data_IF_418969865402
#
_entry.id   IF_418969865402
#
_cell.length_a   1.000
_cell.length_b   1.000
_cell.length_c   1.000
_cell.angle_alpha   90.00
_cell.angle_beta   90.00
_cell.angle_gamma   90.00
#
_symmetry.space_group_name_H-M   'P 1'
#
loop_
_entity.id
_entity.type
_entity.pdbx_description
1 polymer ?
#
# COMPACT_ATOMS: atom_id res chain seq x y z
N UNK A 1 17.46 12.51 10.73
CA UNK A 1 16.15 11.86 11.02
C UNK A 1 14.99 13.16 11.16
N UNK A 2 14.33 13.24 10.04
CA UNK A 2 13.55 14.31 10.17
C UNK A 2 12.22 13.61 10.92
N UNK A 3 11.58 14.48 12.10
CA UNK A 3 10.48 13.88 13.40
C UNK A 3 9.72 13.98 12.57
N UNK A 4 8.87 12.95 12.29
CA UNK A 4 7.67 12.29 11.80
C UNK A 4 6.53 13.65 12.67
N UNK A 5 5.79 14.25 11.78
CA UNK A 5 4.84 15.07 12.06
C UNK A 5 3.77 14.15 13.01
N UNK A 6 3.70 14.83 14.33
CA UNK A 6 2.86 14.40 15.36
C UNK A 6 1.20 14.28 14.72
N UNK A 7 0.95 15.85 14.32
CA UNK A 7 -0.42 15.86 13.51
C UNK A 7 -0.92 14.51 12.55
N UNK A 8 0.40 14.18 11.22
CA UNK A 8 0.32 13.63 10.27
C UNK A 8 0.73 12.27 10.89
N UNK A 9 1.10 11.42 12.06
CA UNK A 9 0.87 10.47 12.37
C UNK A 9 -0.41 9.90 13.31
N UNK A 10 -0.90 11.50 13.59
CA UNK A 10 -2.11 10.26 14.41
C UNK A 10 -3.45 11.01 13.34
N UNK A 11 -3.43 11.54 12.38
CA UNK A 11 -4.42 11.05 11.10
C UNK A 11 -4.35 10.14 10.39
N UNK A 12 -2.97 9.79 10.38
CA UNK A 12 -3.03 8.52 9.76
C UNK A 12 -3.72 7.24 10.75
N UNK A 13 -3.13 7.23 11.84
CA UNK A 13 -4.03 6.57 12.90
C UNK A 13 -5.40 6.16 12.74
N UNK A 14 -5.74 7.90 13.27
CA UNK A 14 -7.41 8.25 13.57
C UNK A 14 -8.03 7.13 12.20
N UNK A 15 -7.27 7.44 10.84
CA UNK A 15 -8.14 6.93 9.71
C UNK A 15 -8.17 5.54 9.82
N UNK A 16 -6.96 4.65 10.05
CA UNK A 16 -6.65 2.91 10.66
C UNK A 16 -8.30 2.78 11.74
N UNK A 17 -8.13 3.16 12.72
CA UNK A 17 -8.91 3.41 13.46
C UNK A 17 -10.47 3.31 13.56
N UNK A 18 -10.49 3.71 12.21
CA UNK A 18 -12.12 4.11 11.97
C UNK A 18 -12.57 3.09 10.64
N UNK A 19 -11.45 3.05 10.38
CA UNK A 19 -11.97 1.76 9.29
C UNK A 19 -11.72 0.32 10.00
N UNK A 20 -11.09 -0.11 11.19
CA UNK A 20 -11.19 -1.08 11.63
C UNK A 20 -12.55 -1.22 12.64
N UNK A 21 -13.02 -0.24 12.95
CA UNK A 21 -14.12 0.04 13.80
C UNK A 21 -13.63 -0.09 15.50
N UNK A 22 -13.06 0.50 16.05
CA UNK A 22 -11.76 0.36 17.28
C UNK A 22 -12.42 1.40 17.72
N UNK A 23 -13.83 0.56 18.88
CA UNK A 23 -13.93 0.87 19.96
C UNK A 23 -13.73 0.36 21.75
N UNK A 24 -13.10 -0.62 21.42
CA UNK A 24 -12.67 -1.41 22.54
C UNK A 24 -11.25 -0.72 23.43
N UNK A 25 -11.59 -0.96 24.39
CA UNK A 25 -9.90 -0.91 25.22
C UNK A 25 -9.12 -1.85 24.49
N UNK A 26 -7.81 -1.72 24.50
CA UNK A 26 -6.77 -2.95 24.27
C UNK A 26 -6.46 -3.84 25.62
N UNK A 27 -6.53 -5.10 24.59
CA UNK A 27 -6.20 -6.12 25.81
C UNK A 27 -4.50 -6.40 25.56
N UNK A 28 -3.81 -6.51 26.54
CA UNK A 28 -2.08 -6.83 25.68
C UNK A 28 -1.48 -6.10 25.41
N UNK A 29 -1.99 -4.90 25.13
CA UNK A 29 -1.70 -3.33 24.31
C UNK A 29 -2.03 -4.09 22.37
N UNK A 30 -3.39 -4.98 22.35
CA UNK A 30 -3.39 -4.99 20.79
C UNK A 30 -5.49 -5.04 21.05
N UNK A 31 -5.64 -4.07 19.75
CA UNK A 31 -7.02 -4.50 19.70
C UNK A 31 -7.13 -5.53 19.07
N UNK A 32 -8.34 -6.06 19.19
CA UNK A 32 -9.07 -7.60 18.29
C UNK A 32 -10.16 -7.65 17.89
N UNK A 33 -10.11 -7.81 16.66
CA UNK A 33 -11.46 -8.17 15.69
C UNK A 33 -11.39 -9.12 15.35
N UNK A 34 -13.03 -9.71 14.77
CA UNK A 34 -13.32 -10.99 14.70
C UNK A 34 -13.43 -11.25 13.55
N UNK A 35 -13.37 -10.28 12.10
CA UNK A 35 -14.16 -10.26 11.18
C UNK A 35 -13.23 -9.55 9.85
N UNK A 36 -12.58 -9.03 10.44
CA UNK A 36 -11.49 -8.24 9.39
C UNK A 36 -10.68 -9.15 8.31
N UNK A 37 -10.25 -10.14 9.14
CA UNK A 37 -9.08 -11.19 8.61
C UNK A 37 -9.95 -12.24 7.00
N UNK A 38 -11.04 -12.41 7.23
CA UNK A 38 -12.09 -12.38 6.40
C UNK A 38 -12.43 -11.88 5.22
N UNK A 39 -11.29 -10.76 4.74
CA UNK A 39 -11.33 -9.98 3.79
C UNK A 39 -10.36 -10.42 2.73
N UNK A 40 -9.82 -11.00 2.95
CA UNK A 40 -8.27 -11.73 2.21
C UNK A 40 -8.65 -12.65 1.37
N UNK A 41 -8.63 -13.89 2.35
CA UNK A 41 -8.42 -15.19 1.59
C UNK A 41 -9.20 -16.27 2.47
N UNK A 42 -9.67 -17.09 2.28
CA UNK A 42 -10.57 -18.46 2.59
C UNK A 42 -9.13 -18.48 3.45
N UNK A 43 -8.04 -18.86 3.38
CA UNK A 43 -6.86 -19.80 4.09
C UNK A 43 -5.85 -18.96 5.20
N UNK A 44 -6.80 -17.41 5.11
CA UNK A 44 -6.27 -16.11 5.76
C UNK A 44 -6.56 -16.96 6.99
N UNK A 45 -5.93 -16.69 8.41
CA UNK A 45 -6.59 -16.78 9.69
C UNK A 45 -5.95 -15.61 10.69
N UNK A 46 -4.86 -14.96 10.62
CA UNK A 46 -4.35 -13.56 10.76
C UNK A 46 -4.63 -12.43 10.18
N UNK A 47 -4.87 -11.50 10.39
CA UNK A 47 -4.70 -9.78 9.97
C UNK A 47 -4.03 -9.26 11.14
N UNK A 48 -2.74 -8.99 10.50
CA UNK A 48 -1.90 -8.35 11.85
C UNK A 48 -1.34 -6.79 11.14
N UNK A 49 -1.97 -5.56 11.84
CA UNK A 49 -1.78 -4.57 11.67
C UNK A 49 -0.61 -3.89 12.60
N UNK A 50 0.09 -3.43 12.41
CA UNK A 50 1.13 -2.48 13.02
C UNK A 50 1.61 -1.14 13.02
N UNK A 51 1.74 -0.19 13.94
CA UNK A 51 1.75 0.94 13.95
C UNK A 51 2.62 1.38 15.04
N UNK A 52 2.93 3.01 15.51
CA UNK A 52 3.52 3.46 16.04
C UNK A 52 2.66 4.09 17.86
N UNK A 53 1.46 3.74 17.23
CA UNK A 53 0.26 3.84 17.77
C UNK A 53 -0.75 2.89 18.66
N UNK A 54 -0.62 1.63 17.65
CA UNK A 54 -1.73 0.31 18.04
C UNK A 54 -0.99 -0.84 17.33
N UNK A 55 -1.58 -1.84 17.42
CA UNK A 55 -1.24 -3.32 17.23
C UNK A 55 -2.68 -3.54 17.21
N UNK A 56 -3.31 -3.92 15.82
CA UNK A 56 -4.55 -4.60 15.82
C UNK A 56 -3.90 -6.43 15.37
N UNK A 57 -5.28 -7.29 15.53
CA UNK A 57 -4.94 -8.63 15.65
C UNK A 57 -6.51 -8.78 15.45
N UNK A 58 -6.40 -9.16 14.32
CA UNK A 58 -7.77 -9.91 13.82
C UNK A 58 -7.86 -11.67 13.34
N UNK A 59 -8.36 -12.20 13.66
CA UNK A 59 -8.76 -13.48 13.52
C UNK A 59 -9.81 -14.12 14.70
N UNK A 60 -9.92 -15.39 14.10
CA UNK A 60 -10.99 -15.89 14.50
C UNK A 60 -11.23 -15.84 16.04
N UNK A 61 -11.83 -16.24 16.82
CA UNK A 61 -12.32 -16.37 18.34
C UNK A 61 -11.36 -17.30 18.67
N UNK A 62 -11.55 -18.57 18.62
CA UNK A 62 -10.83 -19.63 19.01
C UNK A 62 -9.04 -19.64 19.15
N UNK A 63 -8.56 -18.74 17.91
CA UNK A 63 -7.08 -18.39 17.72
C UNK A 63 -6.85 -17.43 19.04
N UNK A 64 -7.69 -16.22 18.61
CA UNK A 64 -7.59 -15.19 19.52
C UNK A 64 -7.04 -15.34 20.96
N UNK A 65 -7.89 -16.38 21.73
CA UNK A 65 -7.94 -17.01 23.39
C UNK A 65 -6.78 -18.16 23.25
N UNK A 66 -5.96 -18.32 22.93
CA UNK A 66 -4.52 -18.56 22.18
C UNK A 66 -3.22 -17.90 21.72
N UNK A 67 -3.33 -16.54 21.14
CA UNK A 67 -2.47 -16.05 21.27
C UNK A 67 -2.20 -14.52 21.72
N UNK A 68 -3.42 -13.95 22.50
CA UNK A 68 -3.94 -12.97 23.05
C UNK A 68 -2.69 -12.45 24.10
N UNK A 69 -2.08 -13.30 24.84
CA UNK A 69 -1.39 -13.04 25.64
C UNK A 69 0.07 -13.48 25.14
N UNK A 70 0.74 -12.96 24.10
CA UNK A 70 1.92 -13.38 23.63
C UNK A 70 2.06 -11.73 23.46
N UNK A 71 3.64 -11.41 23.92
CA UNK A 71 3.76 -10.17 23.59
C UNK A 71 4.23 -9.70 21.99
N UNK A 72 3.71 -8.35 21.83
CA UNK A 72 3.78 -7.99 20.44
C UNK A 72 5.06 -8.39 19.31
N UNK A 73 6.20 -8.25 20.34
CA UNK A 73 7.70 -8.65 19.52
C UNK A 73 7.92 -10.05 19.34
N UNK A 74 6.83 -11.08 20.10
CA UNK A 74 7.14 -12.78 19.68
C UNK A 74 5.81 -12.82 19.07
N UNK A 75 5.03 -12.15 18.67
CA UNK A 75 3.79 -12.64 17.79
C UNK A 75 4.35 -13.35 16.47
N UNK A 76 4.94 -12.62 15.78
CA UNK A 76 5.23 -13.39 14.81
C UNK A 76 5.76 -14.30 14.99
N UNK A 77 7.02 -15.10 15.54
CA UNK A 77 7.75 -16.40 15.64
C UNK A 77 6.68 -17.19 16.55
N UNK A 78 5.68 -16.83 17.45
CA UNK A 78 4.83 -17.99 17.72
C UNK A 78 3.22 -18.02 16.38
N UNK A 79 3.10 -17.31 15.67
CA UNK A 79 2.26 -17.65 14.76
C UNK A 79 3.13 -18.84 13.75
N UNK A 80 4.49 -18.25 13.46
CA UNK A 80 5.41 -19.33 12.80
C UNK A 80 5.38 -20.93 13.31
N UNK A 81 5.58 -20.73 14.89
CA UNK A 81 5.28 -21.88 15.79
C UNK A 81 3.92 -22.64 15.39
N UNK A 82 3.05 -21.93 15.21
CA UNK A 82 1.55 -22.24 14.68
C UNK A 82 1.23 -22.57 13.32
N UNK A 83 2.35 -22.92 12.89
CA UNK A 83 2.27 -23.43 11.23
C UNK A 83 1.16 -22.40 10.78
N UNK A 84 1.71 -21.03 11.05
CA UNK A 84 0.91 -19.32 10.40
C UNK A 84 1.92 -19.40 9.57
N UNK A 85 1.85 -18.95 8.26
CA UNK A 85 3.08 -18.23 7.74
C UNK A 85 2.64 -17.30 6.69
N UNK A 86 3.58 -15.92 6.86
CA UNK A 86 3.36 -15.12 6.95
C UNK A 86 3.31 -14.66 5.07
N UNK A 87 2.17 -14.92 4.24
CA UNK A 87 2.42 -14.58 3.21
C UNK A 87 1.76 -13.07 2.41
N UNK A 88 1.44 -12.25 3.08
CA UNK A 88 1.47 -10.69 2.56
C UNK A 88 1.91 -10.01 3.94
N UNK A 89 3.18 -9.47 3.55
CA UNK A 89 4.02 -8.55 4.52
C UNK A 89 4.50 -7.28 3.87
N UNK A 90 3.36 -5.84 4.15
CA UNK A 90 3.93 -5.08 3.49
C UNK A 90 3.68 -3.97 4.17
N UNK A 91 4.10 -2.45 3.88
CA UNK A 91 4.61 -1.56 4.58
C UNK A 91 3.88 -0.32 3.80
N UNK A 92 3.18 0.48 4.85
CA UNK A 92 2.40 1.76 4.25
C UNK A 92 3.67 2.49 4.27
N UNK A 93 4.35 3.51 3.37
CA UNK A 93 4.93 4.73 3.54
C UNK A 93 3.87 6.21 3.00
N UNK A 94 4.56 6.82 3.88
CA UNK A 94 4.00 8.29 3.75
C UNK A 94 4.96 9.57 3.54
N UNK A 95 3.89 10.59 3.00
CA UNK A 95 5.07 11.87 3.13
C UNK A 95 4.42 12.65 4.32
N UNK A 96 5.66 12.78 5.15
CA UNK A 96 5.44 13.43 6.40
C UNK A 96 6.01 14.72 6.62
N UNK A 97 6.24 15.58 5.05
CA UNK A 97 7.00 16.99 4.65
C UNK A 97 5.76 17.29 4.00
N UNK A 98 5.60 18.55 4.04
CA UNK A 98 4.71 19.31 2.83
C UNK A 98 5.27 19.55 1.39
N UNK A 99 6.44 18.54 1.08
CA UNK A 99 7.20 18.85 -0.05
C UNK A 99 6.43 19.03 -1.42
N UNK A 100 6.21 20.23 -1.72
CA UNK A 100 5.84 20.95 -3.12
C UNK A 100 6.36 19.55 -4.59
N UNK A 101 6.27 18.67 -4.92
CA UNK A 101 6.26 18.57 -6.01
C UNK A 101 5.51 19.18 -7.38
N UNK A 102 6.64 18.95 -8.49
CA UNK A 102 5.77 19.90 -9.73
C UNK A 102 5.65 18.76 -10.82
N UNK A 103 4.67 18.94 -11.60
CA UNK A 103 4.06 17.87 -12.53
C UNK A 103 4.72 18.06 -13.25
N UNK A 104 4.80 16.83 -13.66
CA UNK A 104 6.06 16.63 -14.97
C UNK A 104 5.14 16.61 -16.16
N UNK A 105 6.10 17.37 -17.31
CA UNK A 105 5.08 18.09 -18.44
C UNK A 105 4.84 16.91 -19.61
N UNK A 106 5.73 15.75 -19.50
CA UNK A 106 5.43 14.41 -20.14
C UNK A 106 4.68 13.51 -19.83
N UNK A 107 4.09 13.78 -18.42
CA UNK A 107 2.72 12.61 -17.64
C UNK A 107 2.02 13.45 -18.43
N UNK A 108 0.73 12.16 -19.00
CA UNK A 108 -0.39 12.56 -19.52
C UNK A 108 -0.94 11.65 -18.75
N UNK A 109 -2.65 12.47 -18.59
CA UNK A 109 -3.64 11.76 -18.05
C UNK A 109 -4.17 10.53 -19.24
N UNK A 110 -4.56 9.05 -18.17
CA UNK A 110 -4.70 8.50 -19.47
C UNK A 110 -6.22 8.35 -19.16
N UNK A 111 -6.86 7.35 -20.05
CA UNK A 111 -8.20 6.98 -19.70
C UNK A 111 -8.36 6.00 -20.54
N UNK A 112 -9.08 4.79 -19.40
CA UNK A 112 -9.14 3.41 -19.51
C UNK A 112 -9.72 3.05 -21.62
N UNK A 113 -11.23 3.66 -21.53
CA UNK A 113 -12.11 3.45 -22.35
C UNK A 113 -11.34 3.80 -23.54
N UNK A 114 -10.85 5.56 -23.90
CA UNK A 114 -10.64 5.48 -25.10
C UNK A 114 -8.73 5.15 -25.25
N UNK A 115 -7.82 4.64 -24.15
CA UNK A 115 -6.77 4.70 -24.23
C UNK A 115 -6.41 3.13 -24.13
N UNK A 116 -7.36 2.43 -24.33
CA UNK A 116 -7.83 1.00 -24.08
C UNK A 116 -6.79 -0.03 -24.87
N UNK A 117 -6.22 0.45 -26.11
CA UNK A 117 -5.28 -0.38 -27.43
C UNK A 117 -4.04 0.18 -26.46
N UNK A 118 -3.75 1.27 -26.05
CA UNK A 118 -2.26 2.07 -25.80
C UNK A 118 -2.17 0.65 -24.20
N UNK A 119 -2.66 0.99 -23.35
CA UNK A 119 -2.89 0.45 -22.13
C UNK A 119 -2.92 -1.66 -22.51
N UNK A 120 -3.60 -2.43 -22.80
CA UNK A 120 -3.39 -3.53 -23.42
C UNK A 120 -2.32 -3.97 -23.95
N UNK A 121 -1.65 -3.17 -24.44
CA UNK A 121 -0.44 -3.22 -25.31
C UNK A 121 0.94 -2.82 -24.59
N UNK A 122 0.98 -2.04 -23.73
CA UNK A 122 1.51 -1.88 -22.37
C UNK A 122 1.35 -3.15 -22.03
N UNK A 123 0.59 -3.12 -21.41
CA UNK A 123 -0.07 -5.19 -20.54
C UNK A 123 1.12 -6.40 -21.21
N UNK A 124 0.59 -6.19 -22.19
CA UNK A 124 1.15 -7.30 -23.27
C UNK A 124 2.46 -6.91 -23.40
N UNK A 125 2.98 -6.03 -23.40
CA UNK A 125 4.47 -5.93 -22.74
C UNK A 125 5.27 -5.98 -21.50
N UNK A 126 4.77 -6.36 -20.67
CA UNK A 126 5.47 -6.54 -19.18
C UNK A 126 4.68 -8.10 -18.81
N UNK A 127 5.94 -8.69 -18.24
CA UNK A 127 5.30 -10.27 -17.67
C UNK A 127 3.84 -10.15 -16.67
N UNK A 128 3.21 -11.51 -16.72
CA UNK A 128 2.06 -11.53 -15.74
C UNK A 128 2.99 -11.34 -14.23
N UNK A 129 4.02 -11.64 -13.91
CA UNK A 129 5.02 -11.85 -12.71
C UNK A 129 4.77 -10.27 -12.72
N UNK A 130 5.64 -8.85 -13.29
CA UNK A 130 5.67 -7.67 -12.99
C UNK A 130 4.35 -7.20 -13.11
N UNK A 131 3.16 -7.25 -13.60
CA UNK A 131 1.82 -7.12 -13.25
C UNK A 131 1.53 -7.53 -12.29
N UNK A 132 1.63 -8.34 -11.49
CA UNK A 132 1.44 -9.04 -10.44
C UNK A 132 1.92 -8.06 -9.52
N UNK A 133 2.96 -8.29 -9.46
CA UNK A 133 4.14 -7.49 -8.12
C UNK A 133 3.49 -6.19 -8.20
N UNK A 134 3.59 -5.40 -9.41
CA UNK A 134 2.73 -3.87 -9.09
C UNK A 134 1.39 -3.78 -9.09
N UNK A 135 0.87 -5.02 -8.35
CA UNK A 135 -0.47 -5.21 -7.97
C UNK A 135 -1.40 -3.92 -9.36
N UNK A 136 -1.11 -4.08 -10.41
CA UNK A 136 -1.82 -3.21 -11.19
C UNK A 136 -3.13 -3.43 -11.83
N UNK A 137 -4.43 -3.23 -11.62
CA UNK A 137 -5.86 -3.18 -11.63
C UNK A 137 -5.70 -1.88 -12.50
N UNK A 138 -6.33 -2.25 -13.31
CA UNK A 138 -7.56 -1.07 -14.70
C UNK A 138 -8.54 -0.90 -14.29
N UNK A 139 -9.31 -0.78 -12.81
CA UNK A 139 -10.12 -0.71 -12.27
C UNK A 139 -9.83 0.43 -11.01
N UNK A 140 -9.71 1.98 -11.22
CA UNK A 140 -8.90 3.29 -10.83
C UNK A 140 -9.54 3.94 -11.34
N UNK A 141 -9.46 5.05 -10.37
CA UNK A 141 -9.97 6.56 -10.53
C UNK A 141 -9.12 7.67 -11.43
N UNK A 142 -7.66 7.63 -11.14
CA UNK A 142 -7.12 8.23 -12.05
C UNK A 142 -5.97 7.55 -12.70
N UNK A 143 -5.59 7.59 -13.79
CA UNK A 143 -4.28 6.67 -14.31
C UNK A 143 -3.64 8.17 -15.31
N UNK A 144 -2.27 7.69 -15.19
CA UNK A 144 -1.49 8.27 -15.76
C UNK A 144 -0.37 7.97 -16.04
N UNK A 145 0.63 8.42 -17.64
CA UNK A 145 1.39 7.17 -18.57
C UNK A 145 2.75 8.32 -18.36
N UNK A 146 3.35 7.52 -19.35
CA UNK A 146 4.44 8.05 -19.98
C UNK A 146 5.16 7.33 -21.56
N UNK A 147 5.09 8.24 -22.66
CA UNK A 147 5.31 7.49 -23.49
C UNK A 147 6.67 7.68 -24.08
N UNK A 148 7.79 6.91 -24.57
CA UNK A 148 9.11 7.27 -25.08
C UNK A 148 8.49 6.38 -26.06
N UNK A 149 9.40 7.15 -27.19
CA UNK A 149 9.20 6.76 -28.71
C UNK A 149 8.03 6.42 -29.21
N UNK A 150 6.61 7.29 -28.68
CA UNK A 150 5.26 6.72 -28.84
C UNK A 150 4.52 5.31 -28.11
N UNK A 151 5.24 4.72 -27.34
CA UNK A 151 4.60 4.05 -26.81
C UNK A 151 4.86 4.01 -25.33
N UNK A 152 3.36 3.56 -24.26
CA UNK A 152 3.47 3.47 -23.03
C UNK A 152 4.75 2.73 -22.72
N UNK A 153 5.80 3.47 -21.69
CA UNK A 153 6.30 2.58 -21.26
C UNK A 153 6.63 2.88 -19.52
N UNK A 154 5.64 3.40 -18.72
CA UNK A 154 5.32 3.69 -17.21
C UNK A 154 3.59 3.71 -17.54
N UNK A 155 3.36 2.98 -16.20
CA UNK A 155 1.92 3.71 -16.40
C UNK A 155 1.95 3.67 -14.72
N UNK A 156 0.60 4.60 -14.22
CA UNK A 156 0.45 4.85 -12.43
C UNK A 156 -1.09 4.64 -12.78
N UNK A 157 -1.75 3.77 -11.86
CA UNK A 157 -2.95 4.09 -11.37
C UNK A 157 -2.99 4.83 -10.04
N UNK A 158 -4.19 5.50 -9.93
CA UNK A 158 -4.12 6.13 -8.35
C UNK A 158 -5.74 5.34 -7.84
N UNK A 159 -5.99 5.33 -6.83
CA UNK A 159 -7.09 4.93 -6.17
C UNK A 159 -7.66 5.80 -4.95
N UNK A 160 -9.11 6.01 -5.47
CA UNK A 160 -10.27 7.54 -4.83
C UNK A 160 -11.14 6.89 -4.46
N UNK A 161 -11.28 5.92 -3.32
CA UNK A 161 -12.88 5.74 -2.91
C UNK A 161 -13.61 6.49 -1.84
N UNK A 162 -15.06 6.76 -2.46
CA UNK A 162 -15.95 7.87 -1.59
C UNK A 162 -16.03 7.03 -0.56
N UNK A 163 -16.54 8.32 0.49
CA UNK A 163 -15.94 7.81 1.93
C UNK A 163 -14.93 6.72 2.64
N UNK A 164 -13.78 6.75 2.06
CA UNK A 164 -12.94 6.02 2.11
C UNK A 164 -12.14 6.89 2.70
N UNK A 165 -11.21 7.00 3.95
CA UNK A 165 -9.97 7.80 4.25
C UNK A 165 -9.38 8.92 3.21
N UNK A 166 -8.97 9.87 4.06
CA UNK A 166 -8.13 10.85 3.32
C UNK A 166 -6.86 10.59 2.33
N UNK A 167 -6.41 9.36 1.92
CA UNK A 167 -5.51 8.74 1.43
C UNK A 167 -5.57 7.95 0.02
N UNK A 168 -5.13 8.25 -1.34
CA UNK A 168 -5.16 7.58 -2.51
C UNK A 168 -3.69 6.39 -2.31
N UNK A 169 -4.70 5.39 -2.40
CA UNK A 169 -3.54 4.38 -3.02
C UNK A 169 -2.96 4.22 -4.36
N UNK A 170 -1.57 3.71 -4.57
CA UNK A 170 -1.49 3.69 -5.86
C UNK A 170 -0.95 2.04 -6.55
N UNK A 171 -0.93 2.13 -7.88
CA UNK A 171 0.02 0.65 -8.55
C UNK A 171 0.89 1.51 -9.67
N UNK A 172 1.95 1.07 -9.45
CA UNK A 172 3.17 1.60 -10.94
C UNK A 172 3.97 0.54 -11.34
N UNK A 173 3.30 0.72 -13.04
CA UNK A 173 4.00 -0.26 -13.50
C UNK A 173 5.13 0.48 -14.75
N UNK A 174 6.37 0.14 -14.74
CA UNK A 174 7.61 0.59 -15.50
C UNK A 174 7.73 -0.48 -16.31
N UNK A 175 7.89 -0.76 -18.18
CA UNK A 175 8.25 -1.75 -18.64
C UNK A 175 9.55 -1.88 -18.11
N UNK A 176 10.40 -3.36 -18.23
CA UNK A 176 11.59 -3.69 -17.96
C UNK A 176 12.57 -2.87 -18.70
N UNK A 177 12.29 -2.14 -19.97
CA UNK A 177 13.15 -1.72 -20.70
C UNK A 177 13.51 -0.47 -20.40
N UNK A 178 12.87 0.40 -20.25
CA UNK A 178 12.29 1.52 -19.63
C UNK A 178 12.75 1.59 -17.67
N UNK A 179 12.98 0.86 -17.22
CA UNK A 179 13.55 0.94 -15.65
C UNK A 179 14.90 1.65 -15.78
N UNK A 180 15.36 2.41 -14.66
CA UNK A 180 16.47 2.89 -14.34
C UNK A 180 16.66 4.43 -14.94
N UNK A 181 15.41 5.28 -15.78
CA UNK A 181 15.96 6.26 -16.13
C UNK A 181 15.07 7.19 -15.89
N UNK A 182 14.08 7.04 -14.52
CA UNK A 182 13.59 7.72 -13.47
C UNK A 182 11.95 7.92 -13.85
N UNK A 183 11.38 6.81 -15.18
CA UNK A 183 10.09 7.03 -14.97
C UNK A 183 8.75 6.79 -13.96
N UNK A 184 9.30 5.92 -13.03
CA UNK A 184 8.64 5.99 -11.93
C UNK A 184 8.26 7.21 -10.64
N UNK A 185 10.00 7.76 -10.55
CA UNK A 185 9.96 8.97 -9.78
C UNK A 185 8.93 9.98 -10.19
N UNK A 186 9.00 10.30 -11.55
CA UNK A 186 8.25 11.19 -12.73
C UNK A 186 6.90 10.81 -12.66
N UNK A 187 6.37 9.75 -12.45
CA UNK A 187 4.99 9.57 -12.26
C UNK A 187 4.46 9.80 -10.56
N UNK A 188 5.39 9.14 -9.98
CA UNK A 188 5.11 9.46 -8.54
C UNK A 188 5.07 10.69 -7.78
N UNK A 189 6.05 11.62 -8.41
CA UNK A 189 6.17 12.96 -7.93
C UNK A 189 4.68 13.51 -8.59
N UNK A 190 4.53 13.36 -10.07
CA UNK A 190 3.34 13.88 -10.56
C UNK A 190 1.94 13.44 -9.86
N UNK A 191 2.06 12.53 -9.40
CA UNK A 191 1.00 12.13 -8.31
C UNK A 191 0.89 12.82 -7.43
N UNK A 192 1.76 12.94 -6.34
CA UNK A 192 1.61 13.84 -5.20
C UNK A 192 1.12 14.80 -5.43
N UNK A 193 2.01 16.06 -6.60
CA UNK A 193 1.17 16.90 -7.15
C UNK A 193 -0.33 16.95 -7.53
N UNK A 194 -0.91 16.39 -7.95
CA UNK A 194 -2.01 16.06 -8.45
C UNK A 194 -3.35 15.52 -6.81
N UNK A 195 -2.97 14.87 -6.30
CA UNK A 195 -3.59 14.12 -4.67
C UNK A 195 -3.80 15.82 -4.54
N UNK A 196 -2.60 16.64 -3.63
CA UNK A 196 -2.52 17.59 -3.30
C UNK A 196 -3.74 18.79 -3.80
N UNK A 197 -4.00 18.60 -4.93
CA UNK A 197 -5.28 19.55 -5.66
C UNK A 197 -6.25 18.63 -5.32
N UNK A 198 -6.42 18.03 -4.93
CA UNK A 198 -7.91 16.99 -4.95
C UNK A 198 -7.81 16.88 -3.27
N UNK A 199 -7.27 17.58 -2.31
CA UNK A 199 -7.01 17.77 -0.55
C UNK A 199 -6.56 15.95 -0.30
N UNK A 200 -6.14 15.49 -0.49
CA UNK A 200 -5.60 14.01 -0.48
C UNK A 200 -4.23 13.80 -0.19
N UNK A 201 -3.93 12.74 -0.03
CA UNK A 201 -2.66 12.43 0.57
C UNK A 201 -2.34 11.02 -0.11
N UNK A 202 -0.96 10.70 -1.18
CA UNK A 202 -0.57 9.21 -1.43
C UNK A 202 -0.58 8.08 -0.18
N UNK A 203 -0.77 6.77 0.14
CA UNK A 203 -0.13 6.08 0.53
C UNK A 203 0.48 4.97 -0.55
N UNK A 204 1.89 5.36 0.02
CA UNK A 204 2.23 4.48 -0.98
C UNK A 204 2.51 3.05 0.05
N UNK A 205 1.82 1.72 -0.38
CA UNK A 205 1.85 0.73 0.46
C UNK A 205 3.00 -0.31 -0.69
N UNK A 206 4.03 -1.00 -0.09
CA UNK A 206 4.44 -1.99 -0.81
C UNK A 206 5.22 -3.14 -0.09
N UNK A 207 5.28 -4.48 -0.49
CA UNK A 207 5.94 -5.74 0.48
C UNK A 207 7.43 -5.49 0.45
N UNK A 208 7.38 -6.14 1.41
CA UNK A 208 8.59 -5.50 2.13
C UNK A 208 10.16 -6.14 1.54
N UNK A 209 10.30 -7.56 0.48
CA UNK A 209 10.76 -7.88 -0.22
C UNK A 209 11.04 -6.74 -1.71
N UNK A 210 9.97 -5.94 -2.11
CA UNK A 210 10.45 -5.31 -2.91
C UNK A 210 11.15 -3.84 -2.85
N UNK A 211 12.54 -4.01 -3.23
CA UNK A 211 13.20 -3.39 -2.67
C UNK A 211 13.23 -2.35 -4.00
N UNK A 212 13.33 -2.51 -4.84
CA UNK A 212 12.95 -1.25 -5.99
C UNK A 212 12.18 -0.20 -5.94
N UNK A 213 10.72 -0.60 -5.36
CA UNK A 213 9.67 -0.29 -4.81
C UNK A 213 9.93 0.82 -3.83
N UNK A 214 10.59 0.05 -2.79
CA UNK A 214 10.65 0.90 -1.27
C UNK A 214 11.87 2.18 -1.84
N UNK A 215 12.68 1.85 -2.48
CA UNK A 215 14.05 2.91 -2.91
C UNK A 215 13.47 4.14 -3.55
N UNK A 216 12.14 3.21 -4.20
CA UNK A 216 11.77 5.13 -5.64
C UNK A 216 10.94 5.57 -4.36
N UNK A 217 10.22 5.36 -3.59
CA UNK A 217 9.26 6.04 -2.88
C UNK A 217 10.33 6.93 -1.37
N UNK A 218 11.66 6.04 -1.15
CA UNK A 218 11.90 6.39 -0.01
C UNK A 218 12.77 8.21 -0.62
N UNK A 219 13.07 7.70 -2.05
CA UNK A 219 14.20 8.90 -2.73
C UNK A 219 13.18 10.29 -2.65
N UNK A 220 11.77 9.88 -2.84
CA UNK A 220 11.23 11.51 -2.67
C UNK A 220 11.07 11.50 -1.66
N UNK A 221 11.18 10.94 -0.07
CA UNK A 221 11.21 11.50 1.03
C UNK A 221 9.85 10.66 1.60
N UNK A 222 9.12 9.71 0.95
CA UNK A 222 8.35 8.76 1.78
C UNK A 222 9.14 8.49 2.72
N UNK A 223 8.25 8.09 4.15
CA UNK A 223 9.17 7.30 5.08
C UNK A 223 8.00 6.38 5.72
N UNK A 224 8.22 4.90 6.16
CA UNK A 224 7.27 4.27 6.96
C UNK A 224 6.83 4.51 7.52
N UNK A 225 5.44 4.12 8.16
CA UNK A 225 4.83 4.16 9.20
C UNK A 225 3.82 2.58 9.53
N UNK A 226 3.64 2.40 9.23
CA UNK A 226 2.69 1.06 9.85
C UNK A 226 2.78 0.06 8.88
N UNK A 227 2.93 -1.36 9.42
CA UNK A 227 2.98 -2.80 8.72
C UNK A 227 1.94 -3.45 9.03
N UNK A 228 1.66 -4.23 7.75
CA UNK A 228 0.04 -4.89 7.58
C UNK A 228 0.81 -6.55 6.78
N UNK A 229 0.52 -7.43 7.71
CA UNK A 229 0.32 -8.54 7.55
C UNK A 229 -0.57 -9.42 7.29
N UNK A 230 -0.58 -10.39 6.78
CA UNK A 230 -1.56 -11.56 6.59
C UNK A 230 -0.62 -13.23 6.26
N UNK A 231 -0.80 -13.75 7.93
CA UNK A 231 -0.46 -14.75 8.18
C UNK A 231 -2.00 -15.66 7.37
N UNK A 232 -1.39 -16.94 6.86
CA UNK A 232 -2.15 -18.46 6.33
C UNK A 232 -1.83 -19.42 7.10
N UNK A 233 -3.13 -20.16 6.73
CA UNK A 233 -2.84 -21.87 7.64
C UNK A 233 -2.39 -22.80 5.97
N UNK A 234 -0.95 -23.27 6.27
CA UNK A 234 -0.57 -24.31 5.26
C UNK A 234 -2.11 -25.04 4.72
N UNK A 235 -2.31 -25.76 3.46
CA UNK A 235 -3.33 -26.88 3.46
C UNK A 235 -2.60 -28.01 4.00
#
# INVERSE_FOLDING_TARGET
>A
MLIKSSAKTAEIDCSWRNQFELSQKPYNGYYYDSQFWKRFSEHTAVYLFQSDAFTLLSCPENLWHKIKHFQPSELERKLNNLQLLCEYDDVDYHLFNDNTFNKDADVFTLNIESDNELLDAFLRSNSAEDIEKADFELDSHFFYGILEEGKLVAALASYCYEGKEPFESLSLLVSPKAREKGYGKRLLSHLVAEVKTRDRKVRYRVNIENTPSIKLCESLGFEAYNRLRVFTQDE
#
